data_IF_022257661247
#
_entry.id   IF_022257661247
#
_cell.length_a   1.000
_cell.length_b   1.000
_cell.length_c   1.000
_cell.angle_alpha   90.00
_cell.angle_beta   90.00
_cell.angle_gamma   90.00
#
_symmetry.space_group_name_H-M   'P 1'
#
loop_
_entity.id
_entity.type
_entity.pdbx_description
1 polymer ?
#
# COMPACT_ATOMS: atom_id res chain seq x y z
N UNK A 1 43.56 19.91 4.27
CA UNK A 1 42.81 18.71 4.43
C UNK A 1 41.15 19.50 3.58
N UNK A 2 40.86 18.53 2.46
CA UNK A 2 39.47 18.73 1.91
C UNK A 2 38.58 18.08 2.79
N UNK A 3 37.87 18.63 2.89
CA UNK A 3 36.44 18.54 3.84
C UNK A 3 35.31 18.10 2.44
N UNK A 4 35.23 16.99 2.75
CA UNK A 4 34.26 15.72 1.83
C UNK A 4 32.80 16.28 2.31
N UNK A 5 32.61 17.37 2.06
CA UNK A 5 30.72 17.22 2.02
C UNK A 5 30.29 16.68 1.82
N UNK A 6 29.71 15.18 2.63
CA UNK A 6 29.19 14.09 2.20
C UNK A 6 27.43 14.54 2.37
N UNK A 7 26.66 15.07 0.73
CA UNK A 7 25.54 15.55 1.14
C UNK A 7 24.98 14.55 1.83
N UNK A 8 24.38 14.58 3.39
CA UNK A 8 22.69 14.31 4.30
C UNK A 8 22.10 14.05 2.99
N UNK A 9 21.58 12.49 2.41
CA UNK A 9 20.54 12.40 1.74
C UNK A 9 19.19 12.71 2.87
N UNK A 10 18.51 13.41 2.31
CA UNK A 10 17.56 13.91 3.32
C UNK A 10 16.32 13.08 3.33
N UNK A 11 16.08 12.25 4.02
CA UNK A 11 15.89 11.06 4.57
C UNK A 11 13.64 11.75 4.10
N UNK A 12 13.01 11.07 2.95
CA UNK A 12 11.79 11.64 3.57
C UNK A 12 11.28 10.64 3.22
N UNK A 13 10.49 10.04 4.09
CA UNK A 13 9.15 8.85 4.46
C UNK A 13 8.41 8.94 3.52
N UNK A 14 7.72 9.57 2.57
CA UNK A 14 6.72 9.88 1.72
C UNK A 14 7.53 9.01 0.41
N UNK A 15 8.57 9.38 0.28
CA UNK A 15 9.43 8.90 -1.02
C UNK A 15 9.68 7.32 -0.94
N UNK A 16 10.29 7.30 -0.16
CA UNK A 16 10.81 5.67 0.57
C UNK A 16 9.65 4.99 0.32
N UNK A 17 8.37 5.37 1.13
CA UNK A 17 6.97 4.62 0.96
C UNK A 17 6.74 4.68 0.00
N UNK A 18 5.95 5.10 -1.09
CA UNK A 18 6.08 5.35 -2.30
C UNK A 18 6.37 4.54 -3.31
N UNK A 19 8.05 4.35 -2.83
CA UNK A 19 8.83 3.18 -3.59
C UNK A 19 8.32 1.76 -3.25
N UNK A 20 8.30 1.65 -1.91
CA UNK A 20 7.81 0.46 -1.39
C UNK A 20 6.62 0.00 -1.87
N UNK A 21 5.72 1.18 -1.90
CA UNK A 21 4.02 0.38 -2.57
C UNK A 21 4.39 -0.12 -4.16
N UNK A 22 5.15 0.78 -4.74
CA UNK A 22 5.58 0.62 -6.16
C UNK A 22 6.14 -1.12 -6.47
N UNK A 23 6.94 -1.13 -5.47
CA UNK A 23 7.50 -2.60 -5.71
C UNK A 23 6.59 -3.29 -5.21
N UNK A 24 5.99 -3.32 -3.89
CA UNK A 24 5.27 -4.10 -3.56
C UNK A 24 3.97 -4.95 -4.66
N UNK A 25 3.57 -3.36 -5.58
CA UNK A 25 2.48 -3.89 -6.45
C UNK A 25 2.97 -5.07 -7.85
N UNK A 26 4.24 -4.38 -8.08
CA UNK A 26 5.44 -5.18 -9.12
C UNK A 26 5.04 -6.53 -8.32
N UNK A 27 5.79 -6.23 -7.78
CA UNK A 27 5.97 -8.06 -7.30
C UNK A 27 4.58 -8.95 -7.20
N UNK A 28 3.81 -8.49 -6.51
CA UNK A 28 2.21 -8.82 -6.70
C UNK A 28 1.50 -9.50 -7.46
N UNK A 29 2.04 -8.33 -8.90
CA UNK A 29 2.15 -8.83 -10.28
C UNK A 29 2.56 -9.83 -10.61
N UNK A 30 3.57 -10.11 -10.79
CA UNK A 30 4.51 -11.27 -11.25
C UNK A 30 4.75 -12.44 -10.43
N UNK A 31 3.60 -12.19 -9.18
CA UNK A 31 3.45 -13.69 -8.71
C UNK A 31 2.80 -14.56 -9.05
N UNK A 32 3.55 -16.12 -9.44
CA UNK A 32 3.26 -16.78 -9.70
C UNK A 32 3.26 -17.93 -8.63
N UNK A 33 3.23 -17.89 -7.86
CA UNK A 33 3.93 -18.93 -6.73
C UNK A 33 2.78 -19.00 -5.72
N UNK A 34 1.73 -18.01 -5.50
CA UNK A 34 0.51 -18.52 -4.79
C UNK A 34 -0.36 -17.54 -4.77
N UNK A 35 -1.59 -18.04 -4.51
CA UNK A 35 -2.59 -16.52 -3.94
C UNK A 35 -2.28 -15.99 -2.64
N UNK A 36 -1.34 -16.36 -1.65
CA UNK A 36 -1.07 -15.81 -0.26
C UNK A 36 -0.08 -14.81 -0.85
N UNK A 37 1.10 -15.20 -1.28
CA UNK A 37 1.96 -14.35 -1.61
C UNK A 37 1.67 -12.79 -2.68
N UNK A 38 0.55 -12.92 -3.57
CA UNK A 38 0.02 -11.87 -4.47
C UNK A 38 -1.15 -11.26 -3.29
N UNK A 39 -2.13 -11.87 -2.43
CA UNK A 39 -2.55 -10.98 -1.49
C UNK A 39 -1.92 -10.57 -0.45
N UNK A 40 -0.27 -10.78 0.17
CA UNK A 40 0.47 -10.42 1.06
C UNK A 40 1.16 -8.90 0.36
N UNK A 41 1.06 -9.42 -0.95
CA UNK A 41 1.69 -8.39 -2.03
C UNK A 41 0.81 -6.76 -2.10
N UNK A 42 -0.44 -7.02 -2.15
CA UNK A 42 -1.33 -6.16 -2.35
C UNK A 42 -1.76 -5.66 -1.29
N UNK A 43 -1.48 -6.24 -0.10
CA UNK A 43 -2.05 -5.71 1.42
C UNK A 43 -0.46 -4.58 1.54
N UNK A 44 0.80 -5.43 0.95
CA UNK A 44 1.82 -4.08 1.28
C UNK A 44 2.11 -2.83 0.34
N UNK A 45 1.31 -3.23 -1.02
CA UNK A 45 1.26 -1.96 -2.04
C UNK A 45 0.58 -0.96 -1.09
N UNK A 46 -0.72 -1.18 -1.00
CA UNK A 46 -1.71 -0.59 -0.12
C UNK A 46 -1.26 0.08 1.23
N UNK A 47 -1.01 -0.55 1.97
CA UNK A 47 -0.07 -0.29 3.26
C UNK A 47 0.48 0.78 3.08
N UNK A 48 1.54 0.34 2.02
CA UNK A 48 2.55 1.82 1.91
C UNK A 48 2.30 2.66 1.32
N UNK A 49 1.30 2.73 0.81
CA UNK A 49 0.53 4.30 -0.35
C UNK A 49 0.07 4.60 0.65
N UNK A 50 -0.77 4.64 1.79
CA UNK A 50 -1.45 4.56 2.81
C UNK A 50 -0.24 5.89 3.68
N UNK A 51 0.89 5.22 4.14
CA UNK A 51 1.78 5.62 4.96
C UNK A 51 2.79 6.82 4.08
N UNK A 52 2.94 6.40 2.73
CA UNK A 52 3.03 7.62 2.33
C UNK A 52 2.42 9.08 2.09
N UNK A 53 1.21 8.75 1.68
CA UNK A 53 0.36 9.89 1.90
C UNK A 53 0.26 10.46 3.28
N UNK A 54 0.52 10.07 4.43
CA UNK A 54 0.77 10.23 5.66
C UNK A 54 1.91 11.00 6.01
N UNK A 55 3.13 10.96 5.22
CA UNK A 55 4.59 11.22 5.46
C UNK A 55 5.11 11.12 6.19
N UNK A 56 4.53 9.17 6.75
CA UNK A 56 5.54 8.74 7.77
C UNK A 56 5.93 7.11 7.28
N UNK A 57 6.84 6.58 8.22
CA UNK A 57 7.10 5.38 7.87
C UNK A 57 6.09 4.23 8.65
N UNK A 58 6.20 2.63 7.96
CA UNK A 58 5.45 1.88 8.38
C UNK A 58 5.30 0.91 8.02
N UNK A 59 4.76 -0.49 8.13
CA UNK A 59 4.87 -1.87 7.78
C UNK A 59 3.87 -2.47 7.72
N UNK A 60 2.49 -2.37 8.58
CA UNK A 60 1.58 -2.64 8.70
C UNK A 60 0.13 -1.51 9.24
N UNK A 61 -0.50 -1.77 9.22
CA UNK A 61 -1.91 -0.71 10.00
C UNK A 61 -3.10 -2.10 9.74
N UNK A 62 -4.06 -1.68 10.21
CA UNK A 62 -5.84 -2.36 10.64
C UNK A 62 -6.19 -1.43 8.88
N UNK A 63 -6.95 -2.02 8.74
CA UNK A 63 -8.38 -0.88 7.98
C UNK A 63 -9.43 -0.02 9.52
N UNK A 64 -9.33 -0.09 10.19
CA UNK A 64 -9.57 1.21 11.46
C UNK A 64 -8.56 1.91 11.30
N UNK A 65 -7.29 1.81 11.15
CA UNK A 65 -6.37 2.88 11.08
C UNK A 65 -6.26 3.81 10.04
N UNK A 66 -6.26 2.65 8.59
CA UNK A 66 -6.12 3.37 7.32
C UNK A 66 -7.12 4.63 7.19
N UNK A 67 -8.10 4.59 7.55
CA UNK A 67 -9.37 5.44 7.48
C UNK A 67 -9.27 7.17 8.35
N UNK A 68 -8.67 6.74 9.53
CA UNK A 68 -8.29 7.61 10.40
C UNK A 68 -7.06 8.19 9.72
N UNK A 69 -6.06 7.44 9.72
CA UNK A 69 -4.69 7.79 8.86
C UNK A 69 -4.79 9.25 7.42
N UNK A 70 -5.93 8.59 6.49
CA UNK A 70 -5.72 9.03 5.81
C UNK A 70 -6.69 10.59 6.26
N UNK A 71 -7.79 10.38 6.87
CA UNK A 71 -8.55 11.85 7.36
C UNK A 71 -7.92 12.63 8.02
N UNK A 72 -6.70 12.36 8.94
CA UNK A 72 -6.12 13.28 9.29
C UNK A 72 -5.06 14.05 8.66
N UNK A 73 -4.72 13.35 7.51
CA UNK A 73 -3.76 13.69 6.11
C UNK A 73 -4.57 14.61 5.54
N UNK A 74 -6.04 15.03 5.48
CA UNK A 74 -6.27 15.70 4.69
C UNK A 74 -7.15 14.74 3.01
N UNK A 75 -7.26 13.79 3.56
CA UNK A 75 -7.45 12.78 2.35
C UNK A 75 -8.98 13.27 2.48
N UNK A 76 -9.60 13.22 0.89
CA UNK A 76 -10.86 13.32 0.47
C UNK A 76 -12.03 12.38 1.89
N UNK A 77 -12.79 11.89 2.32
CA UNK A 77 -13.72 11.23 3.08
C UNK A 77 -13.90 9.82 2.60
N UNK A 78 -14.65 10.38 1.28
CA UNK A 78 -14.78 9.09 0.28
C UNK A 78 -13.65 7.99 -0.04
N UNK A 79 -12.62 8.71 -0.29
CA UNK A 79 -11.17 8.25 -0.49
C UNK A 79 -10.36 7.40 0.37
N UNK A 80 -10.66 8.17 1.46
CA UNK A 80 -10.03 7.31 2.80
C UNK A 80 -11.11 6.07 2.95
N UNK A 81 -12.34 5.98 3.04
CA UNK A 81 -13.37 4.87 3.34
C UNK A 81 -13.18 4.14 2.46
N UNK A 82 -13.19 4.49 1.31
CA UNK A 82 -12.53 3.26 0.13
C UNK A 82 -11.31 2.57 0.35
N UNK A 83 -10.14 3.26 0.66
CA UNK A 83 -8.95 2.69 0.86
C UNK A 83 -8.91 1.49 2.39
N UNK A 84 -9.71 2.29 3.38
CA UNK A 84 -9.92 1.04 4.40
C UNK A 84 -10.55 -0.21 4.02
N UNK A 85 -11.78 0.06 3.30
CA UNK A 85 -12.62 -1.32 2.81
C UNK A 85 -11.99 -2.02 1.53
N UNK A 86 -11.10 -1.71 0.95
CA UNK A 86 -9.85 -2.16 0.16
C UNK A 86 -8.91 -3.21 1.23
N UNK A 87 -8.65 -2.33 2.08
CA UNK A 87 -7.98 -2.88 2.95
C UNK A 87 -8.30 -4.25 3.41
N UNK A 88 -9.94 -3.80 4.23
CA UNK A 88 -10.27 -4.91 4.46
C UNK A 88 -10.70 -5.93 4.37
N UNK A 89 -11.09 -6.07 2.71
CA UNK A 89 -11.22 -6.91 1.90
C UNK A 89 -10.08 -7.94 1.50
N UNK A 90 -8.65 -7.10 1.25
CA UNK A 90 -7.58 -7.88 1.49
C UNK A 90 -7.33 -8.75 2.31
N UNK A 91 -7.40 -8.25 3.96
CA UNK A 91 -7.31 -8.85 5.15
C UNK A 91 -7.80 -10.00 4.95
N UNK A 92 -9.41 -10.20 4.87
CA UNK A 92 -10.25 -10.95 5.05
C UNK A 92 -9.93 -12.03 3.57
N UNK A 93 -9.40 -11.99 2.71
CA UNK A 93 -8.95 -12.61 1.58
C UNK A 93 -7.65 -13.43 2.25
N UNK A 94 -6.67 -12.46 2.91
CA UNK A 94 -5.49 -13.01 3.72
C UNK A 94 -6.08 -14.45 4.39
N UNK A 95 -6.95 -14.30 5.12
CA UNK A 95 -6.95 -14.61 6.95
C UNK A 95 -8.12 -15.46 6.58
N UNK A 96 -8.54 -15.55 5.55
CA UNK A 96 -10.32 -16.50 5.70
C UNK A 96 -9.14 -17.96 4.97
N UNK A 97 -8.60 -18.57 4.59
CA UNK A 97 -7.64 -19.57 3.73
C UNK A 97 -7.91 -19.92 2.45
N UNK A 98 -9.01 -18.70 2.20
CA UNK A 98 -9.76 -19.49 0.72
C UNK A 98 -8.95 -18.42 -0.34
N UNK A 99 -8.33 -18.94 -1.66
CA UNK A 99 -7.82 -18.18 -2.54
C UNK A 99 -9.01 -17.72 -3.34
N UNK A 100 -8.86 -16.49 -3.85
CA UNK A 100 -9.71 -15.96 -4.63
C UNK A 100 -9.48 -16.42 -5.82
N UNK A 101 -10.84 -16.84 -6.90
CA UNK A 101 -10.48 -16.90 -7.94
C UNK A 101 -9.58 -15.90 -8.93
N UNK A 102 -9.76 -16.08 -10.18
CA UNK A 102 -8.45 -15.42 -10.91
C UNK A 102 -9.34 -13.82 -11.59
N UNK A 103 -10.67 -14.60 -11.38
CA UNK A 103 -11.71 -12.70 -11.87
C UNK A 103 -11.14 -12.20 -10.27
N UNK A 104 -11.43 -12.44 -9.46
CA UNK A 104 -11.33 -11.56 -8.19
C UNK A 104 -9.98 -10.94 -7.85
N UNK A 105 -8.55 -12.03 -8.53
CA UNK A 105 -7.69 -11.26 -8.29
C UNK A 105 -7.25 -9.97 -9.32
N UNK A 106 -8.19 -10.02 -10.31
CA UNK A 106 -8.11 -9.58 -11.49
C UNK A 106 -8.19 -8.03 -10.89
N UNK A 107 -9.88 -8.36 -10.02
CA UNK A 107 -10.57 -6.92 -9.87
C UNK A 107 -9.69 -6.20 -8.31
N UNK A 108 -8.81 -7.34 -7.50
CA UNK A 108 -8.41 -6.79 -6.49
C UNK A 108 -6.79 -6.20 -6.66
N UNK A 109 -6.35 -6.66 -7.65
CA UNK A 109 -5.06 -5.85 -8.22
C UNK A 109 -5.83 -4.38 -8.86
N UNK A 110 -6.65 -4.76 -9.98
CA UNK A 110 -7.10 -4.03 -10.75
C UNK A 110 -7.75 -2.14 -9.35
N UNK A 111 -7.96 -2.59 -8.79
CA UNK A 111 -8.65 -1.55 -7.43
C UNK A 111 -7.13 -1.09 -6.38
N UNK A 112 -6.93 -2.59 -6.18
CA UNK A 112 -5.14 -1.95 -5.68
C UNK A 112 -4.51 -0.26 -6.27
N UNK A 113 -4.29 -1.10 -7.78
CA UNK A 113 -3.63 -0.12 -8.16
C UNK A 113 -4.21 1.80 -8.73
N UNK A 114 -5.35 1.58 -9.00
CA UNK A 114 -6.50 2.71 -8.82
C UNK A 114 -6.48 3.51 -7.81
N UNK A 115 -6.45 2.69 -6.23
CA UNK A 115 -6.18 3.10 -5.25
C UNK A 115 -5.06 3.63 -4.72
N UNK A 116 -4.03 3.27 -5.15
CA UNK A 116 -2.36 3.56 -5.24
C UNK A 116 -2.36 4.96 -5.87
N UNK A 117 -2.46 4.96 -6.84
CA UNK A 117 -2.59 6.64 -8.00
C UNK A 117 -3.70 7.51 -7.28
N UNK A 118 -4.49 7.25 -6.64
CA UNK A 118 -5.52 8.33 -5.43
C UNK A 118 -4.32 9.20 -4.53
N UNK A 119 -3.87 8.07 -4.07
CA UNK A 119 -3.22 8.42 -3.21
C UNK A 119 -1.91 8.72 -3.54
N UNK A 120 -1.78 8.88 -4.64
CA UNK A 120 -0.40 10.03 -5.22
C UNK A 120 0.77 9.17 -5.36
N UNK A 121 1.01 7.59 -5.74
CA UNK A 121 1.81 6.43 -5.36
C UNK A 121 1.99 6.36 -7.01
#
# INVERSE_FOLDING_TARGET
ALIQFRRRRVFDPATTMRRRAQQAMKSARMDTAGHQSFLTGLYRALTAAIFARAGRLGEALTWHEAEAILHDHGVVPETAREAADLLRILESHKFSGVAPGQEEQGRLLTRTRDMLRRLGC
#
